data_IF_169593902796
#
_entry.id   IF_169593902796
#
_cell.length_a   1.000
_cell.length_b   1.000
_cell.length_c   1.000
_cell.angle_alpha   90.00
_cell.angle_beta   90.00
_cell.angle_gamma   90.00
#
_symmetry.space_group_name_H-M   'P 1'
#
loop_
_entity.id
_entity.type
_entity.pdbx_description
1 polymer ?
#
# COMPACT_ATOMS: atom_id res chain seq x y z
N UNK A 1 -1.75 31.11 6.99
CA UNK A 1 -2.85 30.14 6.50
C UNK A 1 -2.65 28.73 6.92
N UNK A 2 -3.58 28.13 7.40
CA UNK A 2 -3.44 26.85 8.52
C UNK A 2 -3.80 26.05 6.83
N UNK A 3 -2.57 25.24 7.03
CA UNK A 3 -2.68 23.93 6.21
C UNK A 3 -3.75 23.22 6.51
N UNK A 4 -4.55 22.86 5.81
CA UNK A 4 -5.65 21.58 6.41
C UNK A 4 -4.95 20.30 5.17
N UNK A 5 -4.87 19.21 5.71
CA UNK A 5 -4.72 17.87 5.22
C UNK A 5 -6.46 17.45 5.13
N UNK A 6 -6.93 16.98 3.84
CA UNK A 6 -8.72 15.92 3.49
C UNK A 6 -7.74 15.54 3.12
N UNK A 7 -8.96 13.94 2.90
CA UNK A 7 -9.33 12.88 1.86
C UNK A 7 -10.15 12.78 1.61
N UNK A 8 -10.26 12.74 0.20
CA UNK A 8 -11.29 12.57 -0.93
C UNK A 8 -11.59 11.53 -1.56
N UNK A 9 -12.53 10.70 -1.57
CA UNK A 9 -13.10 9.46 -2.20
C UNK A 9 -13.47 9.70 -3.97
N UNK A 10 -12.17 9.76 -5.19
CA UNK A 10 -12.59 9.37 -6.27
C UNK A 10 -13.20 8.40 -7.14
N UNK A 11 -13.64 8.26 -7.96
CA UNK A 11 -13.92 7.84 -9.08
C UNK A 11 -12.83 7.38 -10.20
N UNK A 12 -12.24 5.73 -10.27
CA UNK A 12 -11.06 5.70 -11.67
C UNK A 12 -12.45 5.53 -13.02
N UNK A 13 -12.02 6.70 -14.11
CA UNK A 13 -12.97 6.57 -15.11
C UNK A 13 -12.51 6.00 -16.12
N UNK A 14 -11.00 5.45 -15.87
CA UNK A 14 -10.45 4.47 -17.42
C UNK A 14 -9.93 3.29 -16.50
N UNK A 15 -10.70 2.98 -15.82
CA UNK A 15 -10.48 1.59 -14.85
C UNK A 15 -10.33 0.66 -16.19
N UNK A 16 -11.03 0.14 -17.13
CA UNK A 16 -10.40 -0.97 -18.14
C UNK A 16 -9.21 -0.23 -18.50
N UNK A 17 -8.63 0.09 -18.68
CA UNK A 17 -7.31 0.58 -19.32
C UNK A 17 -5.68 0.05 -18.25
N UNK A 18 -6.92 0.66 -16.50
CA UNK A 18 -5.41 0.46 -15.55
C UNK A 18 -5.67 -0.86 -15.04
N UNK A 19 -7.04 -1.17 -14.47
CA UNK A 19 -7.07 -2.76 -13.82
C UNK A 19 -5.95 -3.60 -13.84
N UNK A 20 -5.49 -3.82 -14.71
CA UNK A 20 -4.68 -4.95 -14.37
C UNK A 20 -3.28 -4.40 -14.05
N UNK A 21 -2.92 -2.88 -14.26
CA UNK A 21 -1.76 -2.44 -13.33
C UNK A 21 -1.57 -2.76 -12.18
N UNK A 22 -3.31 -1.65 -11.22
CA UNK A 22 -3.48 -1.78 -10.30
C UNK A 22 -3.59 -3.31 -9.74
N UNK A 23 -4.38 -4.37 -10.70
CA UNK A 23 -4.44 -5.52 -9.66
C UNK A 23 -2.90 -5.97 -9.38
N UNK A 24 -1.98 -6.04 -10.22
CA UNK A 24 -0.35 -6.42 -10.26
C UNK A 24 -0.03 -5.46 -9.31
N UNK A 25 -0.06 -4.52 -8.51
CA UNK A 25 0.35 -3.85 -7.43
C UNK A 25 -0.22 -4.18 -6.64
N UNK A 26 -1.61 -4.93 -6.57
CA UNK A 26 -2.12 -5.00 -4.97
C UNK A 26 -2.16 -6.26 -4.88
N UNK A 27 -1.59 -7.27 -5.72
CA UNK A 27 -1.15 -8.48 -5.70
C UNK A 27 0.28 -8.31 -4.93
N UNK A 28 1.37 -7.77 -5.10
CA UNK A 28 2.58 -7.44 -5.10
C UNK A 28 2.40 -6.83 -3.44
N UNK A 29 1.59 -5.92 -3.14
CA UNK A 29 1.67 -5.32 -1.84
C UNK A 29 1.29 -6.46 -0.80
N UNK A 30 -0.10 -7.68 -1.31
CA UNK A 30 -0.30 -8.78 -0.30
C UNK A 30 0.85 -9.68 -0.33
N UNK A 31 1.84 -10.11 -1.08
CA UNK A 31 2.90 -10.44 -1.34
C UNK A 31 4.13 -9.87 -0.32
N UNK A 32 4.36 -8.89 -0.52
CA UNK A 32 5.27 -8.17 0.11
C UNK A 32 4.98 -7.97 2.14
N UNK A 33 3.33 -7.81 2.41
CA UNK A 33 3.10 -8.51 3.47
C UNK A 33 3.23 -9.26 3.72
N UNK A 34 2.86 -10.84 3.05
CA UNK A 34 3.05 -11.33 3.63
C UNK A 34 4.50 -12.06 3.67
N UNK A 35 5.53 -11.87 2.92
CA UNK A 35 7.06 -11.82 3.26
C UNK A 35 7.35 -11.26 5.11
N UNK A 36 6.55 -9.61 4.85
CA UNK A 36 7.19 -9.26 6.22
C UNK A 36 6.45 -10.05 7.35
N UNK A 37 5.24 -9.93 7.14
CA UNK A 37 4.60 -10.78 8.39
C UNK A 37 5.27 -12.45 8.71
N UNK A 38 6.20 -13.11 7.78
CA UNK A 38 6.44 -14.14 8.54
C UNK A 38 8.13 -13.97 8.80
N UNK A 39 8.55 -12.82 8.47
CA UNK A 39 9.60 -11.85 9.37
C UNK A 39 9.25 -11.87 10.58
N UNK A 40 8.15 -10.88 10.58
CA UNK A 40 7.90 -10.72 12.13
C UNK A 40 7.80 -11.88 12.60
N UNK A 41 7.16 -12.98 12.67
CA UNK A 41 6.85 -14.21 13.15
C UNK A 41 8.16 -15.06 13.66
N UNK A 42 9.20 -14.74 12.82
CA UNK A 42 10.03 -15.49 13.07
C UNK A 42 11.06 -14.66 14.22
N UNK A 43 11.17 -13.09 14.32
CA UNK A 43 11.69 -12.51 15.69
C UNK A 43 10.62 -12.56 16.86
N UNK A 44 9.31 -12.47 16.63
CA UNK A 44 8.40 -12.91 17.66
C UNK A 44 8.34 -14.16 18.55
N UNK A 45 8.99 -15.39 17.40
CA UNK A 45 8.83 -16.63 18.16
C UNK A 45 10.36 -17.15 18.49
N UNK A 46 12.05 -16.10 17.80
CA UNK A 46 12.99 -16.60 18.23
C UNK A 46 13.24 -15.58 20.06
N UNK A 47 12.50 -14.42 19.80
CA UNK A 47 13.22 -13.54 21.11
C UNK A 47 11.76 -12.50 21.49
N UNK A 48 10.53 -12.76 21.07
CA UNK A 48 9.40 -11.94 21.84
C UNK A 48 9.27 -10.58 21.37
N UNK A 49 9.86 -9.98 20.23
CA UNK A 49 10.46 -8.74 19.59
C UNK A 49 9.50 -8.51 18.49
N UNK A 50 8.91 -7.51 18.41
CA UNK A 50 8.06 -6.93 16.88
C UNK A 50 9.17 -6.34 16.62
N UNK A 51 9.81 -6.38 15.25
CA UNK A 51 10.08 -5.48 14.66
C UNK A 51 9.29 -4.38 14.42
N UNK A 52 10.04 -3.27 13.80
CA UNK A 52 9.11 -1.73 13.52
C UNK A 52 9.38 -1.71 12.48
N UNK A 53 8.71 -0.53 12.05
CA UNK A 53 9.08 -0.19 10.45
C UNK A 53 10.12 -0.06 9.65
N UNK A 54 11.20 0.23 10.81
CA UNK A 54 12.41 0.75 10.50
C UNK A 54 13.60 -0.33 9.80
N UNK A 55 13.21 -1.34 11.12
CA UNK A 55 14.11 -2.76 10.99
C UNK A 55 13.94 -3.51 9.22
N UNK A 56 12.01 -3.49 9.41
CA UNK A 56 11.62 -4.03 8.33
C UNK A 56 11.93 -3.69 7.15
N UNK A 57 12.09 -2.53 6.76
CA UNK A 57 12.46 -1.45 5.55
C UNK A 57 13.87 -1.79 5.21
N UNK A 58 14.91 -2.37 6.21
CA UNK A 58 16.18 -1.71 6.61
C UNK A 58 16.91 -4.01 6.01
N UNK A 59 15.74 -4.82 6.29
CA UNK A 59 15.73 -5.86 6.10
C UNK A 59 15.41 -6.30 4.79
N UNK A 60 14.25 -5.43 4.84
CA UNK A 60 13.60 -6.34 3.28
C UNK A 60 13.59 -5.46 2.23
N UNK A 61 14.70 -4.15 2.09
CA UNK A 61 15.25 -3.48 0.87
C UNK A 61 15.38 -3.87 -0.18
N UNK A 62 16.26 -5.22 -0.22
CA UNK A 62 16.59 -6.21 -1.00
C UNK A 62 16.00 -7.25 -1.50
N UNK A 63 14.85 -7.87 -1.18
CA UNK A 63 14.22 -9.07 -1.25
C UNK A 63 13.64 -8.48 -2.28
N UNK A 64 13.30 -9.35 -3.49
CA UNK A 64 12.62 -9.04 -4.97
C UNK A 64 11.70 -8.22 -5.10
N UNK A 65 10.45 -8.91 -3.66
CA UNK A 65 8.87 -8.39 -3.59
C UNK A 65 9.10 -6.94 -3.08
N UNK A 66 10.08 -6.61 -2.51
CA UNK A 66 10.70 -4.87 -2.52
C UNK A 66 10.09 -4.13 -3.37
N UNK A 67 10.94 -4.30 -4.70
CA UNK A 67 11.18 -3.94 -6.02
C UNK A 67 9.80 -4.42 -6.75
N UNK A 68 8.89 -4.85 -6.46
CA UNK A 68 7.67 -5.22 -7.34
C UNK A 68 7.05 -4.00 -7.11
N UNK A 69 7.31 -3.27 -6.16
CA UNK A 69 6.26 -1.85 -6.08
C UNK A 69 7.32 -0.39 -5.99
N UNK A 70 6.76 0.18 -6.28
CA UNK A 70 7.59 1.73 -6.25
C UNK A 70 8.08 1.61 -4.62
N UNK A 71 9.39 2.43 -4.61
CA UNK A 71 10.07 1.77 -3.05
C UNK A 71 9.46 2.94 -1.75
N UNK A 72 8.75 3.78 -1.89
CA UNK A 72 7.44 4.48 -0.88
C UNK A 72 6.40 3.79 -0.72
N UNK A 73 5.60 3.02 -1.67
CA UNK A 73 5.00 2.22 -1.77
C UNK A 73 5.01 0.77 -1.14
N UNK A 74 6.07 0.17 -0.93
CA UNK A 74 6.88 -0.37 -0.39
C UNK A 74 6.98 -0.73 1.30
N UNK A 75 7.59 0.92 1.19
CA UNK A 75 7.71 1.56 2.87
C UNK A 75 6.14 1.39 3.18
N UNK A 76 5.75 1.66 2.33
CA UNK A 76 4.02 1.87 3.16
C UNK A 76 3.42 0.64 4.15
N UNK A 77 3.83 -0.63 2.81
CA UNK A 77 3.18 -1.77 3.35
C UNK A 77 3.62 -2.40 4.39
N UNK A 78 4.90 -1.91 4.65
CA UNK A 78 5.59 -2.40 5.60
C UNK A 78 5.58 -1.35 6.93
N UNK A 79 5.00 0.07 7.10
CA UNK A 79 4.70 1.14 7.99
C UNK A 79 3.17 0.17 8.43
N UNK A 80 2.69 -0.21 7.32
CA UNK A 80 0.88 -0.60 7.97
C UNK A 80 1.29 -1.74 8.63
N UNK A 81 2.07 -3.14 8.04
CA UNK A 81 2.14 -3.83 9.41
C UNK A 81 3.02 -3.55 10.47
N UNK A 82 3.64 -2.65 10.91
CA UNK A 82 3.96 -2.53 11.77
C UNK A 82 3.32 -1.86 12.75
N UNK A 83 1.85 -1.03 12.34
CA UNK A 83 1.06 -0.41 12.96
C UNK A 83 -0.07 -1.14 13.28
N UNK A 84 -0.09 -2.55 12.56
CA UNK A 84 -1.19 -3.53 12.71
C UNK A 84 -0.85 -4.14 13.54
N UNK A 85 0.80 -5.15 13.80
CA UNK A 85 1.46 -5.37 14.71
C UNK A 85 1.50 -4.50 16.30
N UNK A 86 1.70 -2.67 16.76
CA UNK A 86 1.72 -2.38 17.70
C UNK A 86 0.25 -2.46 17.76
N UNK A 87 -0.63 -2.26 17.22
CA UNK A 87 -2.07 -2.03 17.51
C UNK A 87 -2.57 -3.28 18.35
N UNK A 88 -2.38 -4.34 17.51
CA UNK A 88 -2.43 -5.62 18.57
C UNK A 88 -1.74 -6.09 19.41
N UNK A 89 -0.64 -5.43 19.61
CA UNK A 89 0.13 -5.91 21.11
C UNK A 89 -0.49 -4.88 22.10
N UNK A 90 -0.80 -3.36 21.71
CA UNK A 90 -1.24 -2.73 23.19
C UNK A 90 -2.56 -3.45 23.59
N UNK A 91 -3.69 -4.13 22.54
CA UNK A 91 -5.11 -4.45 22.90
C UNK A 91 -4.40 -5.57 23.56
N UNK A 92 -3.92 -6.35 23.41
CA UNK A 92 -3.74 -7.45 24.55
C UNK A 92 -3.02 -7.12 25.62
N UNK A 93 -2.31 -5.92 25.67
CA UNK A 93 -1.52 -5.09 26.95
C UNK A 93 -2.88 -4.67 27.79
N UNK A 94 -4.00 -4.50 27.21
CA UNK A 94 -5.22 -3.88 27.82
C UNK A 94 -6.41 -5.14 27.98
N UNK A 95 -5.81 -6.58 28.22
CA UNK A 95 -6.29 -7.48 28.17
C UNK A 95 -7.37 -7.78 27.67
N UNK A 96 -7.51 -7.74 25.95
CA UNK A 96 -7.98 -8.27 25.24
C UNK A 96 -7.36 -9.66 24.47
N UNK A 97 -8.19 -10.44 25.67
CA UNK A 97 -7.95 -11.73 25.00
C UNK A 97 -8.16 -12.59 23.78
N UNK A 98 -9.07 -11.89 23.10
CA UNK A 98 -9.57 -12.50 21.95
C UNK A 98 -8.78 -11.47 20.86
N UNK A 99 -7.74 -10.88 20.73
CA UNK A 99 -6.87 -9.68 20.11
C UNK A 99 -6.36 -10.53 19.43
N UNK A 100 -6.47 -11.01 17.90
CA UNK A 100 -5.94 -11.68 16.77
C UNK A 100 -4.28 -10.95 16.33
N UNK A 101 -3.34 -11.59 16.30
CA UNK A 101 -2.13 -10.64 15.24
C UNK A 101 -2.38 -10.36 13.75
N UNK A 102 -1.97 -9.75 13.21
CA UNK A 102 -2.03 -9.75 11.77
C UNK A 102 -1.97 -10.79 11.10
N UNK A 103 -3.03 -10.68 10.09
CA UNK A 103 -2.97 -12.22 9.27
C UNK A 103 -2.46 -11.95 8.00
N UNK A 104 -1.69 -13.17 7.49
CA UNK A 104 -1.71 -13.27 6.47
C UNK A 104 -2.80 -13.04 5.09
N UNK A 105 -2.23 -11.84 4.51
CA UNK A 105 -3.37 -11.69 2.79
C UNK A 105 -3.55 -12.31 2.17
N UNK A 106 -3.85 -13.64 2.17
CA UNK A 106 -4.05 -15.01 1.56
C UNK A 106 -5.69 -15.60 1.50
N UNK A 107 -6.08 -16.24 0.50
CA UNK A 107 -7.56 -17.31 1.16
C UNK A 107 -6.86 -18.18 -0.16
N UNK A 108 -6.21 -19.58 0.42
CA UNK A 108 -5.45 -20.47 -0.13
C UNK A 108 -4.76 -20.40 -0.26
N UNK A 109 -4.57 -20.50 -2.10
CA UNK A 109 -3.61 -20.10 -3.28
C UNK A 109 -3.60 -18.87 -3.92
N UNK A 110 -5.21 -18.58 -3.57
CA UNK A 110 -5.28 -17.07 -4.01
C UNK A 110 -5.12 -15.57 -2.88
N UNK A 111 -4.72 -14.76 -3.82
CA UNK A 111 -3.93 -13.11 -3.43
C UNK A 111 -4.68 -12.59 -3.07
N UNK A 112 -5.68 -12.33 -2.32
CA UNK A 112 -6.63 -10.70 -2.68
C UNK A 112 -5.79 -9.51 -2.39
N UNK A 113 -6.38 -8.48 -3.25
CA UNK A 113 -5.42 -7.63 -3.84
C UNK A 113 -6.09 -6.62 -2.28
N UNK A 114 -4.74 -6.29 -1.98
CA UNK A 114 -4.55 -5.46 -1.37
C UNK A 114 -4.51 -3.36 -1.40
N UNK A 115 -5.16 -2.79 -0.45
CA UNK A 115 -4.99 -1.76 -1.13
C UNK A 115 -3.47 -1.31 -1.26
N UNK A 116 -3.39 -0.53 -2.30
CA UNK A 116 -1.81 0.13 -2.79
C UNK A 116 -1.84 1.31 -2.19
N UNK A 117 -1.05 1.59 -1.74
CA UNK A 117 -0.66 3.36 -1.25
C UNK A 117 0.36 3.63 -1.91
N UNK A 118 0.28 5.35 -2.79
CA UNK A 118 1.45 5.83 -3.37
C UNK A 118 1.52 7.41 -2.59
N UNK A 119 3.23 7.04 -1.89
CA UNK A 119 3.31 8.66 -1.23
C UNK A 119 3.76 9.24 -2.47
N UNK A 120 4.09 10.93 -2.12
CA UNK A 120 4.33 12.08 -3.13
C UNK A 120 5.35 11.64 -4.17
N UNK A 121 6.29 10.97 -3.80
CA UNK A 121 7.57 10.35 -4.95
C UNK A 121 7.09 10.04 -5.86
N UNK A 122 6.14 8.96 -5.28
CA UNK A 122 5.13 8.01 -6.52
C UNK A 122 4.38 8.63 -7.15
N UNK A 123 3.85 9.24 -7.29
CA UNK A 123 2.75 10.49 -7.53
C UNK A 123 3.29 11.36 -8.67
N UNK A 124 2.80 11.86 -9.84
CA UNK A 124 2.88 12.43 -10.79
C UNK A 124 0.74 13.46 -10.90
N UNK A 125 0.72 14.45 -10.54
CA UNK A 125 -0.95 15.31 -10.56
C UNK A 125 -0.81 16.24 -11.80
N UNK A 126 -1.94 15.88 -12.63
CA UNK A 126 -2.45 16.47 -13.97
C UNK A 126 -3.56 17.33 -13.37
N UNK A 127 -3.47 18.16 -13.01
CA UNK A 127 -4.87 18.68 -12.66
C UNK A 127 -5.41 19.78 -13.28
N UNK A 128 -4.83 19.67 -14.80
CA UNK A 128 -5.44 20.31 -16.09
C UNK A 128 -6.71 19.26 -16.65
N UNK A 129 -6.05 17.62 -16.52
CA UNK A 129 -7.04 16.70 -17.41
C UNK A 129 -6.97 15.79 -16.65
N UNK A 130 -7.65 16.01 -14.87
CA UNK A 130 -7.76 15.18 -13.86
C UNK A 130 -7.39 13.77 -13.95
N UNK A 131 -5.43 13.50 -14.47
CA UNK A 131 -4.93 12.83 -14.36
C UNK A 131 -3.83 12.26 -13.25
N UNK A 132 -3.86 11.14 -12.50
CA UNK A 132 -2.40 10.66 -11.79
C UNK A 132 -1.66 9.79 -12.66
N UNK A 133 -0.37 10.12 -12.15
CA UNK A 133 0.44 9.16 -12.74
C UNK A 133 1.33 8.62 -11.29
N UNK A 134 1.45 7.43 -11.50
CA UNK A 134 1.41 6.26 -10.23
C UNK A 134 2.60 5.70 -10.84
N UNK A 135 3.52 5.58 -9.81
CA UNK A 135 4.82 4.71 -9.97
C UNK A 135 4.65 3.61 -9.80
N UNK A 136 5.38 2.64 -10.71
CA UNK A 136 5.43 0.70 -10.56
C UNK A 136 6.71 0.71 -10.18
N UNK A 137 6.59 -0.57 -9.53
CA UNK A 137 8.01 -1.13 -9.01
C UNK A 137 8.73 -1.70 -10.29
N UNK A 138 10.12 -2.04 -10.29
CA UNK A 138 10.67 -2.02 -10.85
C UNK A 138 10.68 -3.38 -11.62
N UNK A 139 10.26 -3.88 -11.48
CA UNK A 139 10.02 -5.64 -11.76
C UNK A 139 8.36 -5.94 -12.52
N UNK A 140 7.72 -5.12 -11.80
CA UNK A 140 6.64 -4.63 -12.76
C UNK A 140 6.03 -3.83 -14.16
N UNK A 141 7.43 -3.10 -13.96
CA UNK A 141 7.68 -2.38 -15.44
C UNK A 141 7.38 -2.50 -16.75
N UNK A 142 7.08 -2.39 -17.65
CA UNK A 142 7.51 -2.88 -19.12
C UNK A 142 9.22 -2.21 -19.88
N UNK A 143 9.11 -1.08 -19.88
CA UNK A 143 10.16 -0.17 -19.66
C UNK A 143 10.55 0.91 -18.63
N UNK A 144 11.82 1.35 -18.58
CA UNK A 144 12.16 2.09 -17.58
C UNK A 144 11.10 3.24 -17.08
N UNK A 145 10.41 3.78 -17.87
CA UNK A 145 9.60 4.96 -17.61
C UNK A 145 8.05 4.39 -17.49
N UNK A 146 7.64 3.12 -17.09
CA UNK A 146 6.44 2.36 -17.32
C UNK A 146 5.55 3.10 -15.54
N UNK A 147 4.02 3.55 -16.01
CA UNK A 147 3.57 4.16 -14.79
C UNK A 147 1.91 3.49 -15.16
N UNK A 148 1.27 3.84 -14.60
CA UNK A 148 -0.15 3.58 -14.13
C UNK A 148 -1.03 5.55 -14.60
N UNK A 149 -1.49 5.48 -15.30
CA UNK A 149 -1.89 6.62 -16.00
C UNK A 149 -3.54 6.63 -15.35
N UNK A 150 -3.62 7.35 -14.41
CA UNK A 150 -5.43 6.63 -13.88
C UNK A 150 -6.03 8.37 -13.60
N UNK A 151 -7.01 8.41 -14.83
CA UNK A 151 -8.09 9.13 -15.01
C UNK A 151 -9.29 8.98 -13.60
N UNK A 152 -9.20 10.31 -12.63
CA UNK A 152 -10.20 10.66 -12.19
C UNK A 152 -11.33 11.09 -12.12
N UNK A 153 -12.98 11.44 -11.11
CA UNK A 153 -13.45 12.20 -11.28
C UNK A 153 -13.81 12.25 -9.49
N UNK A 154 -13.62 13.65 -9.52
CA UNK A 154 -13.98 13.72 -7.69
C UNK A 154 -15.67 14.62 -7.83
N UNK A 155 -16.09 14.41 -6.66
CA UNK A 155 -17.40 15.53 -6.66
C UNK A 155 -17.10 16.81 -7.32
N UNK A 156 -18.40 17.64 -7.57
CA UNK A 156 -17.68 18.97 -8.57
C UNK A 156 -17.37 19.76 -7.72
N UNK A 157 -17.73 20.04 -6.57
CA UNK A 157 -17.49 20.72 -5.28
C UNK A 157 -15.68 20.76 -4.49
N UNK A 158 -15.04 20.00 -5.54
CA UNK A 158 -13.65 19.61 -4.59
C UNK A 158 -12.65 19.63 -5.88
N UNK A 159 -11.61 20.80 -5.66
CA UNK A 159 -10.42 21.11 -6.04
C UNK A 159 -9.31 20.22 -5.49
N UNK A 160 -8.98 18.92 -6.08
CA UNK A 160 -7.86 18.30 -5.65
C UNK A 160 -6.68 19.00 -6.26
N UNK A 161 -5.81 19.16 -4.46
CA UNK A 161 -4.27 20.21 -5.31
C UNK A 161 -3.15 19.61 -3.64
N UNK A 162 -2.21 19.82 -4.16
CA UNK A 162 -0.76 19.56 -3.23
C UNK A 162 -1.15 17.94 -2.55
N UNK A 163 -1.18 17.12 -3.43
CA UNK A 163 -1.65 15.47 -2.93
C UNK A 163 -0.86 14.74 -2.68
N UNK A 164 -0.52 14.73 -1.65
CA UNK A 164 0.32 13.76 -0.16
C UNK A 164 0.36 12.51 -0.58
N UNK A 165 -0.69 11.52 -0.75
CA UNK A 165 -1.13 10.19 -0.94
C UNK A 165 -2.36 9.99 -1.72
N UNK A 166 -2.20 8.85 -2.21
CA UNK A 166 -3.08 8.28 -3.17
C UNK A 166 -3.98 7.09 -2.90
N UNK A 167 -5.01 6.44 -2.09
CA UNK A 167 -5.17 5.12 -2.12
C UNK A 167 -5.75 4.23 -3.07
N UNK A 168 -5.43 3.22 -3.61
CA UNK A 168 -5.98 2.27 -4.91
C UNK A 168 -6.86 1.60 -3.72
N UNK A 169 -8.14 1.60 -3.36
CA UNK A 169 -8.96 0.81 -2.60
C UNK A 169 -9.86 -0.03 -3.68
N UNK A 170 -9.17 -1.52 -3.65
CA UNK A 170 -10.24 -2.41 -3.68
C UNK A 170 -11.86 -2.70 -3.06
N UNK A 171 -12.84 -2.24 -3.62
CA UNK A 171 -14.19 -2.62 -2.60
C UNK A 171 -14.96 -3.29 -3.11
N UNK A 172 -14.60 -4.43 -4.10
CA UNK A 172 -15.57 -5.69 -4.24
C UNK A 172 -16.17 -5.72 -5.86
N UNK A 173 -16.31 -4.10 -6.08
CA UNK A 173 -17.05 -3.96 -6.90
C UNK A 173 -16.83 -4.02 -8.22
N UNK A 174 -16.71 -4.27 -9.84
CA UNK A 174 -16.43 -3.78 -10.81
C UNK A 174 -16.63 -2.38 -11.12
#
# INVERSE_FOLDING_TARGET
>A
MLETTRTYRAKIVNHQQVSGDLDQCGFSASKLWNVARYYTQGRWDDDGEIPDDGELKSELKEHERYSDLHSQSSQRVLEELAESFTSWYKARQRGDEDANPPGYRKHGDEHPRSTVTWKQKGIKHDSKHDQLRLSKGFNLKTHRSDFILAEYETRPDVQVENIQQVRAVWNGDR
#
